data_IF_451746953398
#
_entry.id   IF_451746953398
#
_cell.length_a   1.000
_cell.length_b   1.000
_cell.length_c   1.000
_cell.angle_alpha   90.00
_cell.angle_beta   90.00
_cell.angle_gamma   90.00
#
_symmetry.space_group_name_H-M   'P 1'
#
loop_
_entity.id
_entity.type
_entity.pdbx_description
1 polymer ?
#
# COMPACT_ATOMS: atom_id res chain seq x y z
N UNK A 1 23.81 17.06 10.32
CA UNK A 1 22.53 18.01 10.71
C UNK A 1 21.55 17.46 9.63
N UNK A 2 20.57 17.05 9.43
CA UNK A 2 19.73 16.17 8.41
C UNK A 2 19.10 17.65 7.85
N UNK A 3 19.59 18.17 6.61
CA UNK A 3 19.17 19.52 6.10
C UNK A 3 17.41 19.50 5.60
N UNK A 4 17.30 18.76 5.32
CA UNK A 4 15.68 18.34 5.15
C UNK A 4 14.93 18.43 5.66
N UNK A 5 15.04 17.79 7.51
CA UNK A 5 14.01 18.12 8.80
C UNK A 5 14.41 19.30 8.76
N UNK A 6 15.63 20.07 8.98
CA UNK A 6 15.42 22.12 9.40
C UNK A 6 14.61 22.55 8.08
N UNK A 7 14.30 22.32 7.03
CA UNK A 7 13.86 23.16 6.21
C UNK A 7 12.79 22.90 6.40
N UNK A 8 11.93 21.56 6.79
CA UNK A 8 10.64 21.22 7.44
C UNK A 8 10.48 21.97 8.16
N UNK A 9 10.92 22.00 9.73
CA UNK A 9 10.84 22.84 10.47
C UNK A 9 10.62 24.63 10.53
N UNK A 10 11.28 24.90 9.88
CA UNK A 10 11.56 25.89 9.23
C UNK A 10 10.87 26.68 8.02
N UNK A 11 9.90 25.76 7.13
CA UNK A 11 9.09 25.62 6.29
C UNK A 11 10.14 26.96 5.21
N UNK A 12 11.01 25.79 5.18
CA UNK A 12 12.00 26.45 4.01
C UNK A 12 11.70 26.55 2.64
N UNK A 13 11.09 26.99 2.05
CA UNK A 13 10.39 26.45 0.61
C UNK A 13 10.38 27.56 -0.50
N UNK A 14 10.83 27.18 -1.66
CA UNK A 14 10.34 28.13 -2.64
C UNK A 14 10.15 27.48 -3.78
N UNK A 15 9.19 28.43 -4.92
CA UNK A 15 8.67 27.99 -5.92
C UNK A 15 9.63 28.22 -7.42
N UNK A 16 9.97 27.10 -7.96
CA UNK A 16 11.15 27.34 -8.89
C UNK A 16 10.69 28.78 -10.03
N UNK A 17 11.65 29.69 -10.66
CA UNK A 17 11.58 30.14 -11.48
C UNK A 17 10.96 29.89 -13.05
N UNK A 18 11.10 28.60 -13.26
CA UNK A 18 10.60 28.38 -14.30
C UNK A 18 8.97 27.75 -14.15
N UNK A 19 8.73 27.38 -13.35
CA UNK A 19 7.15 27.20 -12.78
C UNK A 19 6.58 28.27 -12.68
N UNK A 20 4.93 28.38 -13.21
CA UNK A 20 4.37 29.54 -13.53
C UNK A 20 3.12 28.64 -12.45
N UNK A 21 3.21 29.63 -11.45
CA UNK A 21 1.89 28.85 -10.77
C UNK A 21 0.97 29.97 -10.36
N UNK A 22 -0.57 29.61 -10.67
CA UNK A 22 -1.38 30.51 -10.67
C UNK A 22 -1.70 31.52 -8.95
N UNK A 23 -1.93 32.64 -9.03
CA UNK A 23 -2.15 33.32 -7.58
C UNK A 23 -2.65 32.45 -6.32
N UNK A 24 -3.75 32.01 -6.67
CA UNK A 24 -4.89 31.08 -6.29
C UNK A 24 -3.53 29.82 -5.46
N UNK A 25 -2.77 29.44 -6.57
CA UNK A 25 -2.18 28.27 -5.99
C UNK A 25 -1.43 28.33 -5.02
N UNK A 26 -0.21 29.38 -4.91
CA UNK A 26 0.37 30.21 -4.67
C UNK A 26 0.01 30.55 -2.92
N UNK A 27 -1.56 31.17 -2.70
CA UNK A 27 -1.94 31.66 -1.49
C UNK A 27 -2.25 30.04 -1.11
N UNK A 28 -3.20 29.07 -1.94
CA UNK A 28 -3.12 27.68 -0.81
C UNK A 28 -2.30 27.43 -0.35
N UNK A 29 -0.89 27.14 -1.22
CA UNK A 29 -0.06 26.42 -0.59
C UNK A 29 1.20 27.46 0.75
N UNK A 30 0.83 28.69 0.90
CA UNK A 30 1.28 29.34 1.83
C UNK A 30 0.49 29.43 3.11
N UNK A 31 -1.11 28.87 2.73
CA UNK A 31 -2.08 28.63 4.06
C UNK A 31 -1.47 26.94 4.93
N UNK A 32 -1.61 25.91 3.71
CA UNK A 32 -0.71 24.77 3.98
C UNK A 32 0.46 24.81 4.42
N UNK A 33 1.38 25.12 4.02
CA UNK A 33 2.85 25.20 4.84
C UNK A 33 3.12 25.93 5.97
N UNK A 34 2.10 25.73 7.01
CA UNK A 34 2.71 26.77 7.99
C UNK A 34 2.94 26.02 9.43
N UNK A 35 3.89 26.10 10.27
CA UNK A 35 4.70 25.27 10.89
C UNK A 35 3.77 25.26 12.00
N UNK A 36 2.67 26.18 12.84
CA UNK A 36 1.95 26.18 13.37
C UNK A 36 0.78 25.56 13.53
N UNK A 37 0.27 24.36 13.61
CA UNK A 37 -0.84 23.52 12.72
C UNK A 37 -2.19 24.04 13.21
N UNK A 38 -2.46 24.98 13.97
CA UNK A 38 -3.34 25.76 14.89
C UNK A 38 -3.79 27.27 13.57
N UNK A 39 -2.81 27.36 12.88
CA UNK A 39 -3.25 28.31 12.38
C UNK A 39 -3.28 27.92 10.63
N UNK A 40 -2.92 26.60 10.39
CA UNK A 40 -3.22 26.20 8.69
C UNK A 40 -4.03 26.14 8.84
N UNK A 41 -4.71 26.27 7.46
CA UNK A 41 -6.06 25.65 6.65
C UNK A 41 -6.15 24.59 7.04
N UNK A 42 -7.79 25.06 7.64
CA UNK A 42 -8.55 23.48 7.90
C UNK A 42 -9.21 22.52 6.36
N UNK A 43 -9.47 21.74 6.31
CA UNK A 43 -9.85 21.25 4.77
C UNK A 43 -11.20 21.77 4.69
N UNK A 44 -12.01 21.82 5.20
CA UNK A 44 -13.39 22.94 5.30
C UNK A 44 -12.80 23.78 4.63
N UNK A 45 -11.87 24.92 4.85
CA UNK A 45 -11.67 25.91 4.48
C UNK A 45 -10.85 25.75 2.60
N UNK A 46 -10.13 24.44 2.95
CA UNK A 46 -9.66 24.14 1.33
C UNK A 46 -10.53 23.53 0.22
N UNK A 47 -11.26 22.94 0.90
CA UNK A 47 -12.97 22.57 0.29
C UNK A 47 -13.27 23.67 -0.80
N UNK A 48 -13.41 25.19 0.04
CA UNK A 48 -14.10 26.21 -0.45
C UNK A 48 -13.14 27.37 -1.47
N UNK A 49 -11.78 26.93 -1.28
CA UNK A 49 -10.61 27.92 -1.63
C UNK A 49 -11.10 27.83 -3.37
N UNK A 50 -10.49 29.15 -3.70
CA UNK A 50 -10.93 29.18 -5.24
C UNK A 50 -10.33 28.57 -6.28
N UNK A 51 -8.83 28.21 -5.74
CA UNK A 51 -7.98 27.22 -6.75
C UNK A 51 -8.63 25.83 -6.85
N UNK A 52 -9.07 25.78 -5.70
CA UNK A 52 -9.91 23.89 -5.41
C UNK A 52 -10.95 23.88 -5.90
N UNK A 53 -12.06 25.39 -6.34
CA UNK A 53 -12.97 25.06 -6.86
C UNK A 53 -12.64 25.18 -8.30
N UNK A 54 -12.03 25.79 -9.40
CA UNK A 54 -10.99 26.09 -10.41
C UNK A 54 -11.51 25.24 -11.19
N UNK A 55 -12.19 25.09 -12.59
CA UNK A 55 -12.90 24.02 -13.18
C UNK A 55 -13.31 23.04 -13.09
N UNK A 56 -13.80 22.81 -11.65
CA UNK A 56 -14.86 21.70 -11.20
C UNK A 56 -15.86 21.54 -11.88
N UNK A 57 -16.36 20.06 -12.34
CA UNK A 57 -17.52 19.92 -13.19
C UNK A 57 -18.57 19.87 -11.55
N UNK A 58 -19.92 20.28 -12.54
CA UNK A 58 -20.67 21.00 -11.95
C UNK A 58 -21.18 19.32 -11.14
N UNK A 59 -21.63 19.71 -9.59
CA UNK A 59 -21.59 18.47 -8.37
C UNK A 59 -20.61 18.35 -7.75
N UNK A 60 -19.35 18.11 -8.49
CA UNK A 60 -18.24 18.02 -7.73
C UNK A 60 -17.59 18.66 -6.30
N UNK A 61 -17.83 20.05 -6.67
CA UNK A 61 -17.75 20.81 -5.28
C UNK A 61 -18.55 20.25 -3.81
N UNK A 62 -19.19 19.49 -3.94
CA UNK A 62 -20.70 19.41 -2.84
C UNK A 62 -20.38 17.89 -2.56
N UNK A 63 -19.55 16.98 -3.51
CA UNK A 63 -19.75 15.73 -3.72
C UNK A 63 -18.97 15.24 -2.48
N UNK A 64 -18.11 15.66 -1.36
CA UNK A 64 -17.55 15.34 0.00
C UNK A 64 -18.34 15.64 0.70
N UNK A 65 -19.61 16.73 0.85
CA UNK A 65 -20.20 16.69 1.44
C UNK A 65 -21.57 16.23 1.53
N UNK A 66 -22.06 15.66 0.01
CA UNK A 66 -22.69 14.80 0.30
C UNK A 66 -22.62 13.40 0.35
N UNK A 67 -21.61 12.99 0.22
CA UNK A 67 -20.86 11.40 0.76
C UNK A 67 -21.12 11.47 2.22
N UNK A 68 -20.61 12.87 2.98
CA UNK A 68 -19.84 13.04 4.55
C UNK A 68 -21.85 13.07 4.76
N UNK A 69 -22.66 13.86 4.59
CA UNK A 69 -24.27 13.98 5.33
C UNK A 69 -24.59 12.21 4.64
N UNK A 70 -24.69 11.59 3.55
CA UNK A 70 -25.73 10.14 3.45
C UNK A 70 -25.35 9.51 4.14
N UNK A 71 -26.76 9.17 4.34
CA UNK A 71 -26.97 7.99 5.38
C UNK A 71 -26.20 6.80 5.01
N UNK A 72 -25.36 5.93 5.94
CA UNK A 72 -24.66 4.54 5.67
C UNK A 72 -25.59 3.65 4.66
N UNK A 73 -25.59 3.62 3.59
CA UNK A 73 -26.36 3.02 2.58
C UNK A 73 -25.90 1.25 3.05
N UNK A 74 -26.63 0.31 3.17
CA UNK A 74 -26.28 -0.78 3.11
C UNK A 74 -25.40 -1.76 2.29
N UNK A 75 -24.14 -2.02 2.83
CA UNK A 75 -22.90 -2.47 2.04
C UNK A 75 -23.54 -3.10 0.86
N UNK A 76 -22.72 -2.41 -0.71
CA UNK A 76 -23.03 -3.36 -1.41
C UNK A 76 -22.58 -4.94 -1.42
N UNK A 77 -23.54 -5.81 -2.73
CA UNK A 77 -23.09 -7.31 -2.31
C UNK A 77 -21.87 -7.71 -2.86
N UNK A 78 -21.29 -8.32 -1.94
CA UNK A 78 -19.88 -8.87 -2.07
C UNK A 78 -18.83 -8.01 -1.42
N UNK A 79 -19.41 -7.12 -1.08
CA UNK A 79 -18.46 -6.30 0.96
C UNK A 79 -18.58 -6.97 1.85
N UNK A 80 -16.92 -7.52 2.62
CA UNK A 80 -16.79 -8.76 3.58
C UNK A 80 -17.26 -7.81 4.72
N UNK A 81 -17.91 -8.74 5.48
CA UNK A 81 -18.48 -8.06 6.77
C UNK A 81 -17.21 -7.91 8.29
N UNK A 82 -17.62 -7.17 8.95
CA UNK A 82 -16.71 -6.92 9.73
C UNK A 82 -16.18 -7.99 10.86
N UNK A 83 -17.50 -9.09 10.97
CA UNK A 83 -17.14 -10.29 11.61
C UNK A 83 -16.22 -11.17 10.80
N UNK A 84 -16.33 -11.35 9.98
CA UNK A 84 -15.38 -12.07 8.83
C UNK A 84 -13.86 -11.59 8.49
N UNK A 85 -13.68 -9.69 8.47
CA UNK A 85 -12.54 -9.19 8.76
C UNK A 85 -11.92 -9.35 9.96
N UNK A 86 -12.22 -9.23 10.87
CA UNK A 86 -11.96 -9.74 12.35
C UNK A 86 -11.75 -11.15 12.24
N UNK A 87 -12.42 -12.46 12.26
CA UNK A 87 -11.79 -13.50 11.77
C UNK A 87 -10.99 -13.50 11.05
N UNK A 88 -10.53 -13.43 9.89
CA UNK A 88 -9.64 -13.61 8.80
C UNK A 88 -8.32 -12.52 9.93
N UNK A 89 -8.61 -11.95 10.67
CA UNK A 89 -7.41 -11.04 11.24
C UNK A 89 -6.78 -12.13 12.33
N UNK A 90 -7.64 -12.68 12.99
CA UNK A 90 -7.69 -13.28 14.45
C UNK A 90 -6.60 -14.83 13.94
N UNK A 91 -7.50 -15.52 13.05
CA UNK A 91 -6.71 -16.34 11.69
C UNK A 91 -5.40 -16.15 11.87
N UNK A 92 -5.36 -15.05 11.06
CA UNK A 92 -3.22 -14.44 11.22
C UNK A 92 -2.60 -14.25 11.97
N UNK A 93 -3.43 -14.22 12.64
CA UNK A 93 -2.46 -14.04 14.08
C UNK A 93 -2.01 -15.18 14.95
N UNK A 94 -3.15 -16.04 15.06
CA UNK A 94 -2.65 -17.78 15.47
C UNK A 94 -2.18 -18.35 14.20
N UNK A 95 -1.76 -18.30 13.10
CA UNK A 95 -1.42 -19.19 12.39
C UNK A 95 0.20 -18.95 12.55
N UNK A 96 0.54 -20.11 12.66
CA UNK A 96 1.86 -20.63 12.74
C UNK A 96 2.53 -20.18 11.28
N UNK A 97 3.92 -18.92 11.65
CA UNK A 97 4.77 -18.66 10.89
C UNK A 97 5.18 -19.43 9.73
N UNK A 98 4.71 -19.20 8.82
CA UNK A 98 5.01 -20.40 7.92
C UNK A 98 6.36 -20.47 7.96
N UNK A 99 6.74 -21.76 7.85
CA UNK A 99 8.55 -22.89 8.44
C UNK A 99 9.11 -22.13 6.90
N UNK A 100 10.61 -21.44 8.03
CA UNK A 100 11.77 -20.67 8.00
C UNK A 100 11.65 -21.68 6.06
N UNK A 101 11.84 -20.90 5.10
CA UNK A 101 12.11 -21.90 4.03
C UNK A 101 13.07 -22.88 4.27
N UNK A 102 12.74 -24.05 4.34
CA UNK A 102 13.89 -25.05 4.63
C UNK A 102 14.74 -25.21 3.31
N UNK A 103 15.93 -24.91 3.54
CA UNK A 103 17.19 -25.13 3.04
C UNK A 103 17.13 -26.61 3.07
N UNK A 104 16.48 -27.26 2.06
CA UNK A 104 16.51 -28.33 1.51
C UNK A 104 17.87 -28.38 0.58
N UNK A 105 18.73 -28.70 1.01
CA UNK A 105 20.02 -28.67 -0.16
C UNK A 105 19.81 -30.12 -1.15
N UNK A 106 19.60 -28.98 -2.24
CA UNK A 106 19.11 -30.07 -3.07
C UNK A 106 20.51 -30.95 -3.89
N UNK A 107 21.10 -31.06 -2.93
CA UNK A 107 22.48 -32.52 -2.97
C UNK A 107 21.72 -33.33 -2.55
N UNK A 108 21.09 -33.27 -1.47
CA UNK A 108 20.84 -34.35 -0.67
C UNK A 108 19.59 -34.89 -1.39
N UNK A 109 18.76 -34.36 -2.12
CA UNK A 109 17.82 -35.18 -3.26
C UNK A 109 18.43 -35.97 -4.13
N UNK A 110 19.58 -35.38 -4.57
CA UNK A 110 20.04 -36.01 -5.67
C UNK A 110 20.88 -37.15 -5.59
N UNK A 111 21.43 -37.58 -4.37
CA UNK A 111 22.54 -38.42 -3.61
C UNK A 111 21.02 -39.67 -3.21
N UNK A 112 19.93 -39.54 -2.83
CA UNK A 112 18.81 -40.25 -2.80
C UNK A 112 18.48 -40.92 -3.78
N UNK A 113 17.84 -40.35 -4.97
CA UNK A 113 17.81 -40.54 -6.73
C UNK A 113 18.82 -41.70 -7.30
N UNK A 114 20.35 -40.89 -7.25
CA UNK A 114 21.18 -41.94 -7.79
C UNK A 114 21.34 -43.14 -7.16
N UNK A 115 20.91 -43.17 -5.86
CA UNK A 115 20.89 -44.74 -5.05
C UNK A 115 20.46 -45.23 -5.80
N UNK A 116 18.97 -45.10 -5.58
CA UNK A 116 17.93 -45.52 -5.92
C UNK A 116 17.97 -46.26 -7.62
N UNK A 117 18.95 -45.67 -8.43
CA UNK A 117 18.91 -46.32 -9.74
C UNK A 117 19.67 -46.94 -9.74
N UNK A 118 21.32 -46.71 -9.27
CA UNK A 118 22.29 -47.52 -8.87
C UNK A 118 22.08 -49.38 -7.80
N UNK A 119 20.80 -49.27 -7.82
CA UNK A 119 20.20 -50.95 -7.37
C UNK A 119 19.42 -51.16 -7.68
N UNK A 120 18.23 -50.78 -9.27
CA UNK A 120 18.16 -51.23 -9.86
C UNK A 120 18.64 -51.74 -10.98
N UNK A 121 20.25 -51.65 -11.58
CA UNK A 121 21.01 -52.17 -12.64
C UNK A 121 21.72 -53.14 -11.91
N UNK A 122 21.53 -53.81 -10.90
CA UNK A 122 22.33 -55.13 -10.42
C UNK A 122 21.39 -56.11 -10.63
N UNK A 123 19.98 -56.58 -10.85
CA UNK A 123 18.86 -56.98 -10.93
C UNK A 123 18.65 -57.30 -12.41
N UNK A 124 19.41 -56.82 -13.32
CA UNK A 124 18.80 -57.11 -14.77
C UNK A 124 19.79 -57.88 -15.63
N UNK A 125 21.25 -58.32 -14.84
CA UNK A 125 22.10 -59.53 -15.56
C UNK A 125 21.83 -60.54 -15.24
N UNK A 126 21.02 -61.35 -15.30
CA UNK A 126 20.72 -62.67 -14.92
C UNK A 126 19.59 -62.91 -15.39
N UNK A 127 19.25 -62.99 -16.37
CA UNK A 127 18.34 -64.07 -17.09
C UNK A 127 18.18 -64.18 -18.36
N UNK A 128 19.18 -64.77 -19.48
CA UNK A 128 19.20 -65.07 -20.39
C UNK A 128 17.70 -66.31 -21.12
N UNK A 129 17.69 -66.42 -22.47
CA UNK A 129 16.97 -67.49 -23.12
C UNK A 129 15.95 -67.76 -22.93
N UNK A 130 14.98 -67.49 -23.45
CA UNK A 130 15.00 -68.11 -25.56
C UNK A 130 14.65 -66.85 -26.36
#
# INVERSE_FOLDING_TARGET
MHAMLQRILHVEYSLPRHVTVSPECQDLLRRILVAEPERRITMEQIQRHPWCLHDLPEGVAELNSKLLSQPEEPDPEGVQSISETERVVREAMTAPRRPKHVKMDSDSLIEDAIQADAQGSKNAAGRGMW
#
